data_IF_366417431448
#
_entry.id   IF_366417431448
#
_cell.length_a   1.000
_cell.length_b   1.000
_cell.length_c   1.000
_cell.angle_alpha   90.00
_cell.angle_beta   90.00
_cell.angle_gamma   90.00
#
_symmetry.space_group_name_H-M   'P 1'
#
loop_
_entity.id
_entity.type
_entity.pdbx_description
1 polymer ?
#
# COMPACT_ATOMS: atom_id res chain seq x y z
N UNK A 1 -24.56 14.76 -10.89
CA UNK A 1 -24.74 14.87 -9.30
C UNK A 1 -25.80 14.05 -9.25
N UNK A 2 -26.49 12.80 -8.70
CA UNK A 2 -27.73 12.01 -8.00
C UNK A 2 -26.99 10.84 -8.31
N UNK A 3 -28.13 9.71 -6.98
CA UNK A 3 -27.03 9.57 -6.38
C UNK A 3 -27.32 7.56 -5.72
N UNK A 4 -26.45 7.38 -4.48
CA UNK A 4 -25.90 6.01 -4.35
C UNK A 4 -27.23 6.05 -3.70
N UNK A 5 -28.01 4.67 -3.55
CA UNK A 5 -28.53 4.54 -2.59
C UNK A 5 -29.63 3.36 -3.14
N UNK A 6 -29.49 1.84 -2.12
CA UNK A 6 -29.93 0.79 -2.01
C UNK A 6 -30.28 -0.31 -2.86
N UNK A 7 -29.81 -1.13 -3.36
CA UNK A 7 -30.34 -2.50 -3.65
C UNK A 7 -30.02 -3.46 -2.67
N UNK A 8 -30.54 -3.56 -1.18
CA UNK A 8 -30.66 -4.41 -0.44
C UNK A 8 -32.02 -5.63 -0.93
N UNK A 9 -31.42 -6.70 -1.42
CA UNK A 9 -32.88 -7.57 -1.63
C UNK A 9 -32.48 -8.20 -2.79
N UNK A 10 -31.39 -8.93 -3.97
CA UNK A 10 -31.27 -9.50 -5.17
C UNK A 10 -30.26 -10.75 -3.98
N UNK A 11 -30.33 -11.83 -4.66
CA UNK A 11 -29.68 -13.52 -3.98
C UNK A 11 -28.24 -12.81 -4.26
N UNK A 12 -27.01 -12.91 -3.61
CA UNK A 12 -25.63 -12.63 -3.82
C UNK A 12 -24.64 -13.29 -5.10
N UNK A 13 -25.21 -12.79 -6.16
CA UNK A 13 -24.36 -12.71 -7.53
C UNK A 13 -23.37 -12.20 -7.06
N UNK A 14 -22.23 -13.02 -6.65
CA UNK A 14 -20.73 -12.39 -6.25
C UNK A 14 -20.11 -11.60 -7.90
N UNK A 15 -21.04 -10.50 -7.91
CA UNK A 15 -20.39 -9.33 -8.26
C UNK A 15 -19.26 -9.20 -8.85
N UNK A 16 -18.36 -9.51 -9.85
CA UNK A 16 -16.94 -9.30 -10.32
C UNK A 16 -17.21 -7.93 -10.53
N UNK A 17 -15.96 -7.21 -9.93
CA UNK A 17 -15.66 -5.89 -9.59
C UNK A 17 -15.56 -5.51 -10.98
N UNK A 18 -16.29 -4.56 -11.92
CA UNK A 18 -15.99 -3.93 -14.04
C UNK A 18 -14.76 -3.39 -13.54
N UNK A 19 -14.31 -2.48 -13.04
CA UNK A 19 -13.06 -2.79 -13.07
C UNK A 19 -11.71 -3.68 -13.24
N UNK A 20 -12.18 -4.83 -13.20
CA UNK A 20 -11.42 -6.20 -12.76
C UNK A 20 -11.47 -6.77 -14.19
N UNK A 21 -10.46 -7.47 -14.96
CA UNK A 21 -10.42 -8.30 -15.70
C UNK A 21 -11.36 -9.76 -15.30
N UNK A 22 -12.50 -9.79 -16.05
CA UNK A 22 -13.77 -11.10 -16.02
C UNK A 22 -12.33 -12.59 -15.71
N UNK A 23 -11.44 -12.48 -16.55
CA UNK A 23 -10.98 -13.65 -16.72
C UNK A 23 -9.89 -13.77 -15.82
N UNK A 24 -9.19 -12.66 -15.08
CA UNK A 24 -8.21 -12.46 -13.96
C UNK A 24 -9.04 -12.68 -12.65
N UNK A 25 -10.46 -12.18 -12.51
CA UNK A 25 -11.29 -12.54 -11.39
C UNK A 25 -11.46 -14.01 -11.38
N UNK A 26 -11.58 -14.47 -12.58
CA UNK A 26 -11.87 -15.99 -12.36
C UNK A 26 -11.16 -16.99 -11.85
N UNK A 27 -9.56 -16.24 -12.28
CA UNK A 27 -8.35 -16.92 -11.91
C UNK A 27 -8.09 -16.74 -10.10
N UNK A 28 -8.45 -15.52 -10.06
CA UNK A 28 -8.02 -15.06 -8.41
C UNK A 28 -9.34 -16.05 -7.50
N UNK A 29 -10.73 -16.08 -8.14
CA UNK A 29 -11.75 -17.00 -7.19
C UNK A 29 -10.92 -18.41 -6.86
N UNK A 30 -10.00 -18.58 -7.94
CA UNK A 30 -9.73 -20.44 -7.99
C UNK A 30 -8.42 -20.25 -6.63
N UNK A 31 -7.94 -19.01 -6.64
CA UNK A 31 -6.54 -19.04 -5.79
C UNK A 31 -7.08 -18.52 -4.25
N UNK A 32 -8.38 -17.99 -4.34
CA UNK A 32 -8.79 -17.45 -2.77
C UNK A 32 -10.31 -17.90 -2.96
N UNK A 33 -10.61 -18.90 -2.03
CA UNK A 33 -11.70 -19.32 -1.33
C UNK A 33 -12.34 -17.80 -1.06
N UNK A 34 -13.75 -18.22 -1.53
CA UNK A 34 -14.87 -16.83 -0.69
C UNK A 34 -14.87 -16.32 1.11
N UNK A 35 -14.10 -17.89 1.74
CA UNK A 35 -13.79 -18.05 2.96
C UNK A 35 -12.24 -17.37 3.59
N UNK A 36 -11.46 -17.05 2.61
CA UNK A 36 -10.15 -16.64 2.54
C UNK A 36 -10.37 -15.35 3.87
N UNK A 37 -9.29 -15.36 4.66
CA UNK A 37 -9.03 -14.37 5.36
C UNK A 37 -7.12 -13.84 6.05
N UNK A 38 -7.42 -12.91 6.58
CA UNK A 38 -6.23 -12.87 6.87
C UNK A 38 -5.27 -14.05 7.71
N UNK A 39 -6.16 -14.91 8.34
CA UNK A 39 -5.40 -16.09 9.65
C UNK A 39 -5.90 -17.37 8.70
N UNK A 40 -6.97 -17.24 8.08
CA UNK A 40 -7.17 -18.68 7.68
C UNK A 40 -8.78 -19.14 6.89
N UNK A 41 -8.02 -19.43 5.97
CA UNK A 41 -7.48 -19.89 4.84
C UNK A 41 -6.22 -18.34 4.33
N UNK A 42 -4.80 -18.29 4.42
CA UNK A 42 -4.43 -17.68 3.80
C UNK A 42 -3.64 -18.15 2.55
N UNK A 43 -4.48 -16.84 1.62
CA UNK A 43 -4.12 -17.19 0.23
C UNK A 43 -3.10 -16.07 -0.09
N UNK A 44 -2.30 -16.20 -1.23
CA UNK A 44 -1.59 -14.52 -1.60
C UNK A 44 -1.33 -15.64 -2.96
N UNK A 45 -1.41 -14.14 -3.63
CA UNK A 45 -0.82 -14.04 -4.82
C UNK A 45 -0.17 -13.23 -5.45
N UNK A 46 0.54 -12.55 -6.93
CA UNK A 46 1.45 -11.74 -6.96
C UNK A 46 0.13 -10.40 -7.10
N UNK A 47 0.23 -9.35 -7.07
CA UNK A 47 0.46 -7.85 -7.06
C UNK A 47 1.18 -7.48 -8.71
N UNK A 48 2.00 -8.16 -9.04
CA UNK A 48 1.92 -7.82 -10.74
C UNK A 48 2.16 -9.07 -11.29
N UNK A 49 0.96 -10.20 -12.18
CA UNK A 49 0.94 -11.13 -12.64
C UNK A 49 1.92 -11.10 -13.79
N UNK A 50 2.47 -10.27 -14.43
CA UNK A 50 3.05 -9.71 -15.78
C UNK A 50 4.72 -10.05 -15.93
N UNK A 51 5.16 -9.98 -14.07
CA UNK A 51 6.92 -9.82 -13.71
C UNK A 51 7.07 -10.03 -12.49
N UNK A 52 5.99 -11.15 -11.59
CA UNK A 52 6.24 -11.41 -10.39
C UNK A 52 7.36 -10.55 -9.27
N UNK A 53 8.45 -11.24 -10.39
CA UNK A 53 9.47 -10.92 -9.21
C UNK A 53 10.51 -9.82 -9.82
N UNK A 54 10.08 -8.92 -11.01
CA UNK A 54 10.89 -7.60 -11.23
C UNK A 54 10.02 -6.42 -11.30
N UNK A 55 10.89 -5.95 -10.49
CA UNK A 55 10.68 -4.14 -10.16
C UNK A 55 10.57 -3.04 -11.74
N UNK A 56 9.86 -3.22 -12.50
CA UNK A 56 9.91 -2.57 -14.24
C UNK A 56 8.32 -2.00 -14.10
N UNK A 57 7.97 -1.92 -15.07
CA UNK A 57 7.31 -0.88 -15.67
C UNK A 57 5.62 -1.49 -15.60
N UNK A 58 6.12 -3.33 -15.65
CA UNK A 58 4.61 -3.98 -16.32
C UNK A 58 3.49 -3.66 -15.64
N UNK A 59 3.94 -3.50 -13.97
CA UNK A 59 2.63 -3.27 -12.57
C UNK A 59 1.67 -2.19 -14.00
N UNK A 60 2.40 -1.24 -14.08
CA UNK A 60 0.80 -0.22 -14.85
C UNK A 60 0.32 -0.92 -16.82
N UNK A 61 1.12 -1.76 -17.00
CA UNK A 61 0.70 -2.15 -18.02
C UNK A 61 -0.37 -3.14 -17.59
N UNK A 62 -0.19 -3.55 -16.72
CA UNK A 62 -1.37 -4.81 -15.87
C UNK A 62 -2.59 -3.58 -15.55
N UNK A 63 -2.45 -2.57 -15.64
CA UNK A 63 -3.40 -1.38 -14.81
C UNK A 63 -4.21 -0.83 -16.32
N UNK A 64 -3.47 -1.06 -17.13
CA UNK A 64 -4.54 -0.56 -18.43
C UNK A 64 -4.97 -1.92 -19.18
N UNK A 65 -4.67 -2.78 -18.77
CA UNK A 65 -5.44 -4.38 -18.95
C UNK A 65 -6.42 -4.64 -17.67
N UNK A 66 -6.57 -4.02 -16.85
CA UNK A 66 -7.60 -4.23 -16.01
C UNK A 66 -6.93 -5.56 -15.07
N UNK A 67 -5.98 -5.46 -14.79
CA UNK A 67 -5.28 -6.63 -13.68
C UNK A 67 -4.31 -6.16 -12.72
N UNK A 68 -4.75 -4.92 -12.44
CA UNK A 68 -4.56 -4.08 -10.66
C UNK A 68 -5.25 -5.40 -10.13
N UNK A 69 -4.48 -6.09 -8.92
CA UNK A 69 -5.27 -7.04 -8.04
C UNK A 69 -5.66 -6.23 -6.73
N UNK A 70 -5.31 -4.51 -6.40
CA UNK A 70 -6.40 -4.30 -5.27
C UNK A 70 -7.17 -2.93 -5.67
N UNK A 71 -8.43 -2.83 -5.47
CA UNK A 71 -9.26 -1.46 -5.41
C UNK A 71 -8.54 -0.28 -5.66
N UNK A 72 -7.04 -0.42 -4.73
CA UNK A 72 -6.22 1.24 -4.64
C UNK A 72 -5.87 0.81 -6.08
N UNK A 73 -5.41 -0.27 -6.97
CA UNK A 73 -4.59 -0.18 -8.31
C UNK A 73 -5.61 0.28 -8.87
N UNK A 74 -6.12 -0.07 -9.08
CA UNK A 74 -7.71 0.34 -9.99
C UNK A 74 -8.14 1.81 -10.12
N UNK A 75 -8.28 2.07 -8.60
CA UNK A 75 -8.68 3.58 -8.50
C UNK A 75 -7.40 4.99 -8.96
N UNK A 76 -6.30 4.25 -9.14
CA UNK A 76 -5.32 5.19 -10.11
C UNK A 76 -5.61 5.54 -11.70
N UNK A 77 -6.68 4.97 -12.20
CA UNK A 77 -7.48 4.83 -13.61
C UNK A 77 -8.69 5.87 -13.41
N UNK A 78 -9.46 6.19 -11.93
CA UNK A 78 -10.36 6.80 -12.72
C UNK A 78 -10.36 8.01 -12.05
N UNK A 79 -8.79 8.70 -11.07
CA UNK A 79 -8.69 10.25 -11.56
C UNK A 79 -7.72 10.62 -12.86
N UNK A 80 -8.30 11.82 -13.43
CA UNK A 80 -7.73 11.83 -14.90
C UNK A 80 -6.31 12.26 -14.75
N UNK A 81 -5.83 12.93 -13.44
CA UNK A 81 -4.61 13.46 -13.56
C UNK A 81 -3.60 12.19 -13.08
N UNK A 82 -4.23 11.22 -12.30
CA UNK A 82 -3.76 9.84 -12.01
C UNK A 82 -3.21 9.32 -13.19
N UNK A 83 -4.41 8.66 -13.89
CA UNK A 83 -4.45 8.33 -15.24
C UNK A 83 -3.60 8.83 -15.94
N UNK A 84 -3.34 9.90 -16.19
CA UNK A 84 -2.21 10.83 -17.59
C UNK A 84 -0.88 9.97 -16.53
N UNK A 85 -0.38 10.10 -15.55
CA UNK A 85 0.95 9.54 -14.74
C UNK A 85 1.36 7.98 -15.00
N UNK A 86 -0.09 7.36 -15.02
CA UNK A 86 -0.31 6.11 -15.49
C UNK A 86 -0.43 5.82 -16.67
N UNK A 87 -0.60 6.29 -17.68
CA UNK A 87 -0.35 6.27 -18.96
C UNK A 87 1.22 6.93 -19.43
N UNK A 88 1.88 7.66 -18.76
CA UNK A 88 2.71 8.08 -18.81
C UNK A 88 4.56 6.90 -18.26
N UNK A 89 3.85 6.48 -17.16
CA UNK A 89 4.62 5.04 -16.66
C UNK A 89 4.29 3.49 -17.54
N UNK A 90 3.30 3.55 -18.36
CA UNK A 90 2.82 2.96 -18.69
C UNK A 90 3.76 3.21 -20.19
N UNK A 91 4.09 3.79 -21.00
CA UNK A 91 4.42 4.23 -22.08
C UNK A 91 6.71 4.36 -22.40
N UNK A 92 6.62 4.23 -21.08
CA UNK A 92 8.04 4.36 -20.49
C UNK A 92 8.49 4.63 -19.26
N UNK A 93 9.40 3.25 -19.00
CA UNK A 93 9.90 2.59 -17.99
C UNK A 93 11.33 3.13 -17.54
N UNK A 94 11.88 4.20 -18.48
CA UNK A 94 12.41 5.36 -18.14
C UNK A 94 12.20 6.07 -17.49
N UNK A 95 11.10 6.97 -17.65
CA UNK A 95 10.43 7.89 -16.91
C UNK A 95 10.04 7.49 -15.68
N UNK A 96 9.30 6.24 -15.39
CA UNK A 96 8.95 5.62 -14.02
C UNK A 96 9.92 5.17 -13.38
N UNK A 97 11.09 5.11 -13.34
CA UNK A 97 12.31 4.21 -12.86
C UNK A 97 12.60 5.69 -12.42
N UNK A 98 12.46 6.62 -13.49
CA UNK A 98 13.62 8.06 -12.96
C UNK A 98 12.28 8.88 -11.50
N UNK A 99 11.20 8.61 -11.77
CA UNK A 99 10.10 9.27 -10.79
C UNK A 99 9.96 8.46 -9.56
N UNK A 100 10.31 6.99 -9.50
CA UNK A 100 10.01 5.74 -8.51
C UNK A 100 11.34 6.34 -7.64
N UNK A 101 12.66 6.54 -8.55
CA UNK A 101 13.75 6.83 -7.76
C UNK A 101 13.60 8.18 -6.62
N UNK A 102 12.96 9.19 -7.40
CA UNK A 102 12.77 10.79 -7.01
C UNK A 102 11.94 10.36 -5.92
N UNK A 103 10.77 9.51 -5.51
CA UNK A 103 9.74 9.50 -4.43
C UNK A 103 10.38 9.19 -3.79
N UNK A 104 11.16 7.57 -4.05
CA UNK A 104 11.90 6.69 -2.65
C UNK A 104 12.43 7.84 -1.98
N UNK A 105 13.64 8.54 -2.39
CA UNK A 105 14.42 9.85 -1.55
C UNK A 105 13.45 10.59 -1.21
N UNK A 106 12.61 11.37 -1.64
CA UNK A 106 11.41 11.89 -0.89
C UNK A 106 11.00 11.08 0.47
N UNK A 107 10.40 10.02 0.06
CA UNK A 107 9.76 9.33 1.37
C UNK A 107 10.47 9.04 2.75
N UNK A 108 12.18 8.61 1.87
CA UNK A 108 12.88 8.50 2.78
C UNK A 108 13.89 9.95 4.16
N UNK A 109 12.89 10.71 3.23
CA UNK A 109 13.23 12.29 4.42
C UNK A 109 12.24 12.87 4.93
N UNK A 110 11.22 11.54 5.42
CA UNK A 110 10.12 12.33 5.91
C UNK A 110 10.30 11.57 7.65
N UNK A 111 10.14 12.88 8.17
CA UNK A 111 10.44 12.47 9.69
C UNK A 111 11.48 11.78 10.32
N UNK A 112 12.63 12.27 9.84
CA UNK A 112 14.04 11.95 10.58
C UNK A 112 14.53 12.41 11.36
N UNK A 113 15.60 12.02 12.17
CA UNK A 113 15.84 12.22 13.32
C UNK A 113 17.43 12.54 12.99
N UNK A 114 17.77 13.61 13.44
CA UNK A 114 18.99 14.67 12.38
C UNK A 114 19.98 14.68 13.89
N UNK A 115 21.23 14.91 13.86
CA UNK A 115 22.28 15.67 14.62
C UNK A 115 22.00 14.63 16.32
N UNK A 116 21.37 14.99 17.19
CA UNK A 116 21.46 14.14 18.69
C UNK A 116 20.67 13.66 18.77
N UNK A 117 19.34 13.93 18.07
CA UNK A 117 18.25 13.37 17.85
C UNK A 117 17.88 12.00 17.82
N UNK A 118 17.08 11.71 18.73
CA UNK A 118 17.60 9.54 18.59
C UNK A 118 18.54 8.74 19.23
N UNK A 119 18.90 7.62 18.57
CA UNK A 119 20.12 6.91 19.15
C UNK A 119 20.67 6.30 17.87
N UNK A 120 21.38 5.88 17.52
CA UNK A 120 21.91 4.43 16.93
C UNK A 120 21.96 3.09 17.51
N UNK A 121 20.77 2.51 17.26
CA UNK A 121 20.61 1.21 17.56
C UNK A 121 21.62 0.76 17.63
N UNK A 122 22.44 -0.43 18.27
CA UNK A 122 22.84 -1.77 18.33
C UNK A 122 21.98 -2.90 18.12
N UNK A 123 20.87 -3.18 18.08
CA UNK A 123 20.06 -4.35 18.03
C UNK A 123 18.86 -3.63 17.22
N UNK A 124 18.56 -3.86 16.08
CA UNK A 124 16.90 -2.71 15.47
C UNK A 124 15.81 -3.42 16.40
N UNK A 125 16.11 -4.37 17.17
CA UNK A 125 14.77 -4.83 17.80
C UNK A 125 14.12 -4.22 19.22
N UNK A 126 15.65 -3.70 19.72
CA UNK A 126 15.11 -3.06 21.42
C UNK A 126 15.80 -1.82 21.67
N UNK A 127 15.73 -1.10 22.20
CA UNK A 127 16.15 0.30 22.56
C UNK A 127 17.55 -0.14 23.38
N UNK A 128 18.66 0.79 23.18
CA UNK A 128 19.28 0.61 23.75
C UNK A 128 19.20 0.94 25.17
N UNK A 129 19.73 0.06 26.22
CA UNK A 129 19.85 0.58 28.20
C UNK A 129 20.08 2.47 27.83
N UNK A 130 19.43 2.97 28.74
CA UNK A 130 19.87 3.86 29.53
C UNK A 130 20.84 3.72 30.05
N UNK A 131 22.74 4.71 29.90
CA UNK A 131 23.53 4.07 30.79
C UNK A 131 23.01 5.42 31.66
N UNK A 132 23.13 4.39 33.30
CA UNK A 132 22.84 5.07 34.35
C UNK A 132 23.35 5.78 34.85
N UNK A 133 24.63 6.42 34.17
CA UNK A 133 25.24 7.82 34.51
C UNK A 133 24.73 9.36 34.43
N UNK A 134 23.67 9.31 33.25
CA UNK A 134 22.78 10.24 33.06
C UNK A 134 21.93 10.29 34.45
N UNK A 135 22.03 10.62 35.57
CA UNK A 135 21.69 10.40 36.38
C UNK A 135 20.05 11.48 36.73
N UNK A 136 19.24 10.62 37.56
CA UNK A 136 17.95 11.79 37.97
C UNK A 136 17.67 12.84 37.21
N UNK A 137 16.68 12.31 36.42
CA UNK A 137 15.27 13.31 36.08
C UNK A 137 14.35 12.36 36.53
N UNK A 138 13.21 12.51 37.06
CA UNK A 138 12.06 11.89 37.51
C UNK A 138 11.37 11.01 37.05
N UNK A 139 11.29 10.02 37.84
CA UNK A 139 10.04 8.82 37.70
C UNK A 139 8.99 9.89 38.01
N UNK A 140 8.50 10.52 36.73
CA UNK A 140 7.07 10.72 36.84
C UNK A 140 5.96 10.02 35.75
N UNK A 141 5.75 8.66 35.41
CA UNK A 141 4.14 8.60 35.21
C UNK A 141 4.15 8.38 33.23
N UNK A 142 3.66 7.41 32.82
CA UNK A 142 3.22 6.82 32.01
C UNK A 142 2.09 8.02 31.87
N UNK A 143 2.02 8.96 31.76
CA UNK A 143 0.59 10.41 31.33
C UNK A 143 0.87 10.00 30.02
N UNK A 144 -0.66 9.85 28.99
CA UNK A 144 -0.70 10.03 27.52
C UNK A 144 -1.63 11.49 27.58
N UNK A 145 -0.63 12.65 26.87
CA UNK A 145 -1.56 13.53 26.84
C UNK A 145 -2.82 13.44 25.85
N UNK A 146 -4.56 13.66 26.42
CA UNK A 146 -5.37 13.43 25.95
C UNK A 146 -5.54 14.51 24.12
N UNK A 147 -4.77 15.16 24.31
CA UNK A 147 -5.06 16.23 23.22
C UNK A 147 -3.77 16.47 21.72
N UNK A 148 -4.00 14.94 21.21
CA UNK A 148 -2.82 14.95 19.91
C UNK A 148 -4.26 15.04 18.50
N UNK A 149 -5.79 15.01 19.15
CA UNK A 149 -6.67 15.04 17.82
C UNK A 149 -7.61 16.44 17.89
N UNK A 150 -6.93 17.62 17.33
CA UNK A 150 -7.95 18.59 17.52
C UNK A 150 -7.32 19.28 15.58
#
# INVERSE_FOLDING_TARGET
>A
MLPVFLVSGLPEVHVIDPALSKAYALLLKSICPANSSQFFPNTTTFTDIITPTKLDNKYYVGLQNNLGLFKSDAALLTNATMKALVDSFFRSEATWKTKFARSMLKMGQTGVLTGTQGEIRRNCRIINPLNATATAYSHQGCEIPSDIFS
#
